data_IF_477392705130
#
_entry.id   IF_477392705130
#
_cell.length_a   1.000
_cell.length_b   1.000
_cell.length_c   1.000
_cell.angle_alpha   90.00
_cell.angle_beta   90.00
_cell.angle_gamma   90.00
#
_symmetry.space_group_name_H-M   'P 1'
#
loop_
_entity.id
_entity.type
_entity.pdbx_description
1 polymer ?
#
# COMPACT_ATOMS: atom_id res chain seq x y z
N UNK A 1 46.66 -21.45 -13.52
CA UNK A 1 46.58 -19.90 -14.13
C UNK A 1 44.80 -19.90 -14.42
N UNK A 2 43.73 -20.35 -13.30
CA UNK A 2 42.62 -20.41 -13.42
C UNK A 2 41.55 -19.43 -13.19
N UNK A 3 40.49 -18.44 -14.37
CA UNK A 3 40.59 -17.27 -14.08
C UNK A 3 39.05 -18.08 -13.51
N UNK A 4 38.78 -17.32 -12.21
CA UNK A 4 37.44 -17.40 -12.08
C UNK A 4 36.22 -16.33 -12.23
N UNK A 5 35.58 -15.99 -13.70
CA UNK A 5 34.77 -15.19 -13.79
C UNK A 5 33.78 -15.19 -13.07
N UNK A 6 33.35 -14.03 -12.24
CA UNK A 6 32.22 -13.80 -10.93
C UNK A 6 31.29 -13.56 -12.00
N UNK A 7 30.05 -14.55 -12.17
CA UNK A 7 28.77 -14.07 -12.61
C UNK A 7 28.31 -12.90 -11.60
N UNK A 8 28.52 -11.93 -11.81
CA UNK A 8 27.10 -10.85 -11.42
C UNK A 8 25.83 -10.96 -11.98
N UNK A 9 24.64 -11.67 -10.76
CA UNK A 9 23.41 -11.89 -10.04
C UNK A 9 22.91 -10.42 -10.98
N UNK A 10 21.89 -10.66 -11.59
CA UNK A 10 21.31 -9.47 -12.52
C UNK A 10 20.01 -8.74 -11.50
N UNK A 11 20.26 -9.53 -10.21
CA UNK A 11 19.50 -9.20 -9.38
C UNK A 11 19.78 -8.21 -8.67
N UNK A 12 21.17 -7.78 -8.29
CA UNK A 12 22.04 -6.87 -7.60
C UNK A 12 21.67 -5.13 -8.38
N UNK A 13 21.16 -5.07 -9.63
CA UNK A 13 21.26 -4.18 -10.73
C UNK A 13 20.18 -3.35 -10.04
N UNK A 14 18.93 -4.01 -9.73
CA UNK A 14 17.94 -3.40 -9.50
C UNK A 14 17.76 -3.09 -7.96
N UNK A 15 18.19 -3.30 -7.52
CA UNK A 15 18.42 -3.37 -6.21
C UNK A 15 19.34 -1.63 -5.56
N UNK A 16 19.92 -1.46 -6.51
CA UNK A 16 21.13 -0.42 -6.33
C UNK A 16 20.45 0.72 -6.70
N UNK A 17 19.66 0.93 -7.87
CA UNK A 17 18.56 1.68 -8.33
C UNK A 17 17.88 2.47 -7.25
N UNK A 18 17.11 1.51 -6.90
CA UNK A 18 16.08 1.85 -5.68
C UNK A 18 16.55 2.06 -4.14
N UNK A 19 17.72 1.74 -3.75
CA UNK A 19 18.74 2.34 -2.68
C UNK A 19 19.36 3.70 -2.60
N UNK A 20 19.54 4.21 -3.77
CA UNK A 20 19.93 5.47 -3.91
C UNK A 20 19.00 6.62 -3.31
N UNK A 21 17.94 6.28 -3.36
CA UNK A 21 16.76 7.11 -3.62
C UNK A 21 15.95 7.61 -2.17
N UNK A 22 16.70 6.91 -1.24
CA UNK A 22 16.35 6.58 0.33
C UNK A 22 17.12 7.29 1.33
N UNK A 23 18.47 7.52 0.99
CA UNK A 23 19.31 7.90 1.58
C UNK A 23 19.37 9.44 2.63
N UNK A 24 18.11 10.46 1.70
CA UNK A 24 18.28 11.63 1.88
C UNK A 24 17.11 12.37 2.99
N UNK A 25 16.33 11.17 3.51
CA UNK A 25 15.63 11.79 4.27
C UNK A 25 16.26 11.59 6.09
N UNK A 26 16.63 12.71 6.61
CA UNK A 26 17.42 12.47 7.85
C UNK A 26 16.08 12.08 9.52
N UNK A 27 16.09 12.05 10.06
CA UNK A 27 15.72 11.77 11.00
C UNK A 27 14.78 12.52 12.39
N UNK A 28 13.39 12.83 12.02
CA UNK A 28 12.60 14.19 12.69
C UNK A 28 11.42 13.21 13.39
N UNK A 29 11.44 13.42 14.73
CA UNK A 29 10.01 12.92 15.27
C UNK A 29 9.96 11.32 15.85
N UNK A 30 10.61 11.04 17.00
CA UNK A 30 10.16 10.49 18.10
C UNK A 30 8.81 10.97 18.71
N UNK A 31 7.54 10.68 18.51
CA UNK A 31 6.43 11.39 18.72
C UNK A 31 5.72 10.23 20.10
N UNK A 32 5.80 10.04 20.99
CA UNK A 32 5.68 9.28 22.12
C UNK A 32 3.94 9.21 22.18
N UNK A 33 3.62 8.07 22.26
CA UNK A 33 2.13 7.64 21.75
C UNK A 33 1.25 7.50 23.27
N UNK A 34 1.11 8.46 23.78
CA UNK A 34 0.35 7.97 25.20
C UNK A 34 -1.08 7.25 25.26
N UNK A 35 -0.57 5.87 26.00
CA UNK A 35 -1.81 5.33 26.59
C UNK A 35 -3.28 6.12 26.42
N UNK A 36 -3.99 5.92 26.29
CA UNK A 36 -5.57 7.09 26.57
C UNK A 36 -6.30 5.60 27.08
N UNK A 37 -6.16 5.32 28.43
CA UNK A 37 -6.94 4.45 29.29
C UNK A 37 -8.18 5.33 28.70
N UNK A 38 -8.71 3.96 28.44
CA UNK A 38 -10.76 4.03 28.24
C UNK A 38 -11.51 4.15 29.93
N UNK A 39 -11.95 5.63 30.20
CA UNK A 39 -12.74 5.58 30.82
C UNK A 39 -13.86 5.87 30.62
N UNK A 40 -15.16 4.73 31.43
CA UNK A 40 -16.50 4.87 30.75
C UNK A 40 -17.43 6.13 30.81
N UNK A 41 -17.86 6.41 29.99
CA UNK A 41 -18.49 7.51 29.51
C UNK A 41 -20.17 7.54 30.55
N UNK A 42 -20.00 8.22 31.58
CA UNK A 42 -21.25 8.84 31.86
C UNK A 42 -22.20 9.60 31.10
N UNK A 43 -23.36 8.84 31.03
CA UNK A 43 -24.65 9.75 30.06
C UNK A 43 -25.01 10.92 30.30
N UNK A 44 -24.49 11.60 29.50
CA UNK A 44 -24.96 13.19 29.32
C UNK A 44 -26.46 13.75 29.39
N UNK A 45 -26.70 14.65 30.05
CA UNK A 45 -28.13 14.80 29.66
C UNK A 45 -28.86 15.43 28.39
N UNK A 46 -29.83 14.62 27.73
CA UNK A 46 -30.47 15.26 26.63
C UNK A 46 -30.98 16.58 26.44
N UNK A 47 -29.83 17.53 25.42
CA UNK A 47 -29.86 18.41 25.23
C UNK A 47 -31.46 18.53 24.19
N UNK A 48 -32.32 19.16 24.34
CA UNK A 48 -33.94 19.36 23.71
C UNK A 48 -32.97 20.27 22.58
N UNK A 49 -33.79 19.52 21.44
CA UNK A 49 -34.23 20.28 19.61
C UNK A 49 -34.43 21.59 19.80
N UNK A 50 -33.85 22.79 19.19
CA UNK A 50 -34.63 23.62 19.30
C UNK A 50 -35.85 23.49 18.31
N UNK A 51 -37.11 24.30 18.58
CA UNK A 51 -38.44 24.11 17.74
C UNK A 51 -37.73 24.57 16.60
N UNK A 52 -38.06 24.51 15.40
CA UNK A 52 -38.74 24.57 14.31
C UNK A 52 -39.59 26.25 14.36
N UNK A 53 -39.88 27.27 14.63
CA UNK A 53 -40.72 28.00 14.34
C UNK A 53 -41.49 27.81 12.81
N UNK A 54 -42.45 27.99 12.55
CA UNK A 54 -42.44 27.75 10.83
C UNK A 54 -42.94 29.12 9.86
N UNK A 55 -41.91 29.19 9.16
CA UNK A 55 -41.79 30.59 8.46
C UNK A 55 -42.86 30.35 7.42
N UNK A 56 -43.99 31.63 7.80
CA UNK A 56 -44.73 32.11 7.27
C UNK A 56 -44.37 32.69 5.81
N UNK A 57 -45.22 32.13 4.55
CA UNK A 57 -44.40 33.36 3.49
C UNK A 57 -44.75 34.70 3.33
N UNK A 58 -43.91 35.76 2.71
CA UNK A 58 -44.14 37.32 2.59
C UNK A 58 -45.10 37.29 1.47
N UNK A 59 -45.67 37.74 1.85
CA UNK A 59 -47.40 38.10 0.62
C UNK A 59 -46.85 39.29 -0.23
N UNK A 60 -46.82 38.81 -1.86
CA UNK A 60 -46.62 39.42 -2.73
C UNK A 60 -47.31 40.95 -2.81
N UNK A 61 -46.51 41.94 -2.76
CA UNK A 61 -47.58 43.29 -2.64
C UNK A 61 -47.60 43.66 -4.46
N UNK A 62 -48.90 43.25 -5.00
CA UNK A 62 -49.13 43.44 -6.52
C UNK A 62 -48.92 45.48 -6.43
N UNK A 63 -48.22 45.76 -7.24
CA UNK A 63 -48.23 47.39 -7.41
C UNK A 63 -49.32 47.34 -9.01
N UNK A 64 -49.62 48.15 -9.37
CA UNK A 64 -50.69 48.46 -10.26
C UNK A 64 -50.17 48.89 -11.47
N UNK A 65 -50.02 48.04 -12.76
CA UNK A 65 -49.84 47.99 -14.18
C UNK A 65 -50.78 49.35 -14.57
N UNK A 66 -50.15 50.70 -15.06
CA UNK A 66 -51.05 51.70 -15.97
C UNK A 66 -50.08 51.36 -17.18
N UNK A 67 -50.95 51.50 -18.07
CA UNK A 67 -50.22 51.21 -19.88
C UNK A 67 -49.96 52.51 -20.43
N UNK A 68 -48.67 52.71 -20.22
CA UNK A 68 -48.07 54.47 -21.19
C UNK A 68 -47.94 53.88 -22.38
N UNK A 69 -48.96 54.33 -23.34
CA UNK A 69 -48.50 53.78 -24.70
C UNK A 69 -47.64 55.05 -25.24
N UNK A 70 -46.49 55.03 -25.66
CA UNK A 70 -45.53 55.77 -26.87
C UNK A 70 -45.60 55.08 -27.62
N UNK A 71 -45.53 55.89 -29.05
CA UNK A 71 -44.76 55.59 -30.19
C UNK A 71 -43.44 55.21 -30.38
N UNK A 72 -43.47 54.24 -31.36
CA UNK A 72 -41.99 53.56 -31.70
C UNK A 72 -41.26 54.86 -32.71
N UNK A 73 -40.43 55.20 -32.65
CA UNK A 73 -39.27 55.70 -33.72
C UNK A 73 -38.59 54.69 -34.61
N UNK A 74 -38.29 54.74 -35.90
CA UNK A 74 -37.97 53.66 -36.94
C UNK A 74 -36.41 54.39 -37.14
N UNK A 75 -35.91 53.38 -37.34
CA UNK A 75 -34.17 53.16 -38.35
C UNK A 75 -33.27 53.64 -37.57
N UNK A 76 -32.38 53.40 -36.92
CA UNK A 76 -30.98 53.55 -36.63
C UNK A 76 -30.47 52.36 -36.73
N UNK A 77 -29.65 52.44 -38.39
CA UNK A 77 -28.43 51.17 -38.79
C UNK A 77 -28.13 50.18 -37.31
N UNK A 78 -27.73 48.83 -37.90
CA UNK A 78 -27.46 47.45 -37.36
C UNK A 78 -25.93 48.19 -36.92
N UNK A 79 -25.90 48.08 -35.68
CA UNK A 79 -24.31 47.72 -35.01
C UNK A 79 -24.66 46.31 -34.11
N UNK A 80 -24.77 45.54 -34.55
CA UNK A 80 -24.59 44.04 -33.87
C UNK A 80 -23.70 44.42 -32.75
N UNK A 81 -24.20 44.26 -31.32
CA UNK A 81 -23.14 44.18 -30.26
C UNK A 81 -21.98 43.59 -30.89
N UNK A 82 -21.06 43.67 -31.65
CA UNK A 82 -19.92 42.98 -31.19
C UNK A 82 -19.39 42.40 -29.90
N UNK A 83 -19.80 41.05 -30.27
CA UNK A 83 -19.68 40.26 -28.62
C UNK A 83 -18.31 40.28 -28.54
N UNK A 84 -17.73 40.96 -27.19
CA UNK A 84 -16.07 41.38 -26.72
C UNK A 84 -15.69 39.85 -26.90
N UNK A 85 -15.23 39.33 -27.71
CA UNK A 85 -14.35 38.07 -27.30
C UNK A 85 -13.73 38.06 -26.62
N UNK A 86 -14.51 37.83 -25.14
CA UNK A 86 -13.10 37.66 -23.89
C UNK A 86 -12.44 37.14 -24.18
N UNK A 87 -11.03 37.47 -24.64
CA UNK A 87 -9.59 36.48 -24.73
C UNK A 87 -10.11 35.25 -23.72
N UNK A 88 -10.65 33.97 -23.69
CA UNK A 88 -10.61 32.53 -23.03
C UNK A 88 -9.34 32.85 -22.94
N UNK A 89 -8.76 32.87 -21.64
CA UNK A 89 -7.58 32.64 -20.66
C UNK A 89 -6.78 31.47 -20.78
N UNK A 90 -6.30 31.26 -21.58
CA UNK A 90 -4.80 30.14 -21.31
C UNK A 90 -5.59 28.79 -21.69
N UNK A 91 -5.02 27.53 -22.36
CA UNK A 91 -5.71 26.84 -22.33
C UNK A 91 -5.52 25.68 -21.09
N UNK A 92 -7.05 25.51 -20.86
CA UNK A 92 -7.82 25.26 -19.52
C UNK A 92 -7.05 23.04 -19.59
N UNK A 93 -6.09 22.81 -20.76
CA UNK A 93 -5.92 21.43 -20.36
C UNK A 93 -5.19 21.61 -19.35
N UNK A 94 -4.73 20.21 -18.58
CA UNK A 94 -4.29 19.47 -17.33
C UNK A 94 -2.88 19.79 -17.82
N UNK A 95 -2.34 19.98 -18.99
CA UNK A 95 -0.92 20.45 -19.60
C UNK A 95 -0.85 21.87 -19.24
N UNK A 96 -1.87 22.55 -20.09
CA UNK A 96 -1.24 24.19 -19.57
C UNK A 96 -1.96 24.87 -18.39
N UNK A 97 -2.51 23.98 -17.32
CA UNK A 97 -3.00 24.48 -16.13
C UNK A 97 -1.32 23.62 -15.24
N UNK A 98 -0.47 22.57 -15.46
CA UNK A 98 0.89 22.32 -15.17
C UNK A 98 1.39 23.63 -15.05
N UNK A 99 1.62 23.71 -16.42
CA UNK A 99 2.85 25.03 -17.29
C UNK A 99 2.65 26.07 -16.31
N UNK A 100 1.46 26.69 -15.98
CA UNK A 100 1.05 28.05 -15.97
C UNK A 100 0.89 28.22 -13.91
N UNK A 101 0.90 27.16 -13.43
CA UNK A 101 0.63 26.75 -12.07
C UNK A 101 2.11 27.38 -11.08
N UNK A 102 1.59 27.76 -9.99
CA UNK A 102 2.71 28.35 -9.03
C UNK A 102 3.77 27.41 -8.76
N UNK A 103 4.90 27.76 -8.35
CA UNK A 103 5.76 26.75 -8.22
C UNK A 103 5.86 25.58 -7.02
N UNK A 104 5.01 26.16 -5.87
CA UNK A 104 4.77 25.17 -4.62
C UNK A 104 3.78 23.90 -5.44
N UNK A 105 2.85 24.62 -6.59
CA UNK A 105 1.76 23.45 -7.12
C UNK A 105 2.61 22.93 -7.70
N UNK A 106 3.24 23.25 -8.47
CA UNK A 106 4.04 22.48 -9.45
C UNK A 106 4.77 21.07 -8.88
N UNK A 107 5.36 21.64 -7.56
CA UNK A 107 6.30 21.01 -6.72
C UNK A 107 5.43 19.73 -6.42
N UNK A 108 4.51 20.10 -5.98
CA UNK A 108 3.51 19.10 -5.28
C UNK A 108 2.19 18.30 -6.30
N UNK A 109 2.30 18.80 -7.75
CA UNK A 109 1.75 17.67 -8.73
C UNK A 109 2.94 16.95 -9.21
N UNK A 110 4.37 17.13 -9.09
CA UNK A 110 5.38 17.05 -9.71
C UNK A 110 5.79 15.37 -8.50
N UNK A 111 5.83 16.05 -7.34
CA UNK A 111 5.63 14.79 -5.73
C UNK A 111 4.68 13.40 -6.22
N UNK A 112 3.30 14.23 -6.57
CA UNK A 112 2.61 13.26 -6.30
C UNK A 112 2.32 12.37 -8.26
N UNK A 113 2.95 12.64 -8.74
CA UNK A 113 3.08 12.25 -10.13
C UNK A 113 4.33 10.97 -10.15
N UNK A 114 5.56 11.15 -9.27
CA UNK A 114 6.66 10.38 -9.04
C UNK A 114 5.85 9.06 -7.74
N UNK A 115 5.22 9.80 -6.97
CA UNK A 115 4.34 8.86 -5.92
C UNK A 115 3.70 7.65 -6.46
N UNK A 116 2.78 8.22 -7.94
CA UNK A 116 2.61 7.06 -8.80
C UNK A 116 3.55 6.46 -9.53
N UNK A 117 3.96 6.86 -10.27
CA UNK A 117 4.64 5.54 -10.55
C UNK A 117 5.63 4.76 -9.78
N UNK A 118 6.03 5.32 -8.63
CA UNK A 118 6.62 4.37 -7.58
C UNK A 118 5.63 3.41 -7.06
N UNK A 119 4.41 4.06 -6.85
CA UNK A 119 3.55 2.89 -6.58
C UNK A 119 2.80 1.79 -7.76
N UNK A 120 3.19 1.51 -8.99
CA UNK A 120 3.06 1.31 -10.29
C UNK A 120 4.35 0.16 -10.11
N UNK A 121 5.96 0.65 -9.96
CA UNK A 121 6.77 0.23 -9.96
C UNK A 121 6.56 -0.84 -8.56
N UNK A 122 6.60 -0.27 -7.38
CA UNK A 122 6.19 -1.34 -6.77
C UNK A 122 5.32 -2.61 -6.77
N UNK A 123 3.80 -2.16 -6.95
CA UNK A 123 2.68 -3.37 -7.74
C UNK A 123 3.93 -4.25 -8.26
N UNK A 124 4.30 -3.93 -9.96
CA UNK A 124 4.71 -4.94 -10.78
C UNK A 124 5.95 -5.87 -9.79
N UNK A 125 7.16 -5.25 -9.21
CA UNK A 125 7.82 -6.30 -8.52
C UNK A 125 7.96 -6.74 -7.80
N UNK A 126 7.00 -6.51 -6.72
CA UNK A 126 6.03 -6.97 -5.83
C UNK A 126 5.24 -8.48 -6.33
N UNK A 127 3.91 -8.27 -7.25
CA UNK A 127 3.39 -8.99 -7.43
C UNK A 127 4.33 -10.41 -8.81
N UNK A 128 5.25 -9.76 -8.94
CA UNK A 128 6.47 -11.34 -9.26
C UNK A 128 6.43 -11.89 -8.47
N UNK A 129 7.05 -11.32 -7.19
CA UNK A 129 8.00 -11.47 -6.24
C UNK A 129 6.93 -12.40 -5.09
N UNK A 130 5.64 -11.88 -5.12
CA UNK A 130 4.36 -12.73 -4.16
C UNK A 130 3.98 -13.62 -4.94
N UNK A 131 4.11 -13.46 -6.14
CA UNK A 131 3.39 -15.28 -6.98
C UNK A 131 4.34 -16.25 -6.68
N UNK A 132 6.42 -15.59 -7.00
CA UNK A 132 7.09 -16.48 -7.57
C UNK A 132 7.13 -17.16 -5.77
N UNK A 133 6.68 -17.14 -4.73
CA UNK A 133 6.89 -17.03 -3.64
C UNK A 133 5.83 -18.10 -3.11
N UNK A 134 4.66 -16.96 -3.26
CA UNK A 134 3.72 -18.75 -3.07
C UNK A 134 3.91 -19.79 -4.15
N UNK A 135 3.73 -19.72 -5.04
CA UNK A 135 4.46 -20.92 -5.78
C UNK A 135 5.66 -21.56 -5.93
N UNK A 136 6.39 -21.57 -5.26
CA UNK A 136 7.43 -21.98 -4.36
C UNK A 136 7.10 -22.76 -3.22
N UNK A 137 6.68 -22.11 -2.34
CA UNK A 137 5.90 -22.52 -0.81
C UNK A 137 4.85 -23.62 -1.01
N UNK A 138 4.25 -23.65 -2.17
CA UNK A 138 2.89 -24.75 -2.49
C UNK A 138 3.79 -25.69 -2.73
N UNK A 139 4.38 -25.79 -3.77
CA UNK A 139 5.28 -26.69 -3.68
C UNK A 139 5.64 -27.42 -3.24
N UNK A 140 6.95 -26.75 -2.07
CA UNK A 140 7.62 -26.98 -1.25
C UNK A 140 6.67 -28.08 0.27
N UNK A 141 5.29 -27.00 0.45
CA UNK A 141 4.19 -27.68 1.33
C UNK A 141 3.64 -28.94 0.96
N UNK A 142 3.49 -29.17 -0.16
CA UNK A 142 3.10 -30.77 -1.58
C UNK A 142 4.44 -31.74 -0.80
N UNK A 143 5.26 -31.09 -1.42
CA UNK A 143 6.80 -32.06 -1.37
C UNK A 143 6.62 -32.84 0.22
N UNK A 144 6.61 -31.72 1.38
CA UNK A 144 6.25 -32.42 2.56
C UNK A 144 5.25 -33.44 2.60
N UNK A 145 3.94 -32.69 2.14
CA UNK A 145 2.62 -33.14 2.90
C UNK A 145 2.64 -34.56 2.35
N UNK A 146 3.68 -34.98 1.21
CA UNK A 146 3.84 -36.51 0.29
C UNK A 146 4.83 -37.50 0.76
N UNK A 147 5.87 -36.87 1.56
CA UNK A 147 6.98 -37.40 1.88
C UNK A 147 6.54 -38.58 3.14
N UNK A 148 7.02 -39.25 3.50
CA UNK A 148 6.64 -40.63 4.68
C UNK A 148 7.70 -39.88 5.87
N UNK A 149 8.95 -39.84 5.07
CA UNK A 149 10.25 -39.17 6.31
C UNK A 149 10.86 -37.97 5.93
N UNK A 150 11.54 -37.76 7.08
CA UNK A 150 12.17 -36.17 6.43
C UNK A 150 13.01 -36.37 5.70
N UNK A 151 13.84 -37.28 5.77
CA UNK A 151 14.94 -37.43 4.68
C UNK A 151 14.37 -37.60 2.96
N UNK A 152 13.22 -38.48 3.30
CA UNK A 152 12.44 -37.90 2.04
C UNK A 152 11.61 -36.84 1.25
N UNK A 153 11.75 -36.06 2.28
CA UNK A 153 10.80 -34.59 2.19
C UNK A 153 12.36 -33.68 1.53
N UNK A 154 13.83 -33.82 2.80
CA UNK A 154 14.60 -33.43 1.80
C UNK A 154 15.29 -33.53 0.61
N UNK A 155 15.12 -34.72 0.27
CA UNK A 155 15.54 -34.96 -1.42
C UNK A 155 14.77 -34.71 -2.20
N UNK A 156 13.32 -35.08 -1.15
CA UNK A 156 12.20 -33.70 -3.17
C UNK A 156 12.39 -32.51 -3.50
N UNK A 157 13.05 -31.67 -1.94
CA UNK A 157 13.09 -30.40 -2.06
C UNK A 157 14.42 -30.16 -2.73
N UNK A 158 15.06 -31.03 -2.40
CA UNK A 158 16.83 -30.67 -2.98
C UNK A 158 17.49 -29.40 -2.20
N UNK A 159 18.30 -28.61 -2.91
CA UNK A 159 19.12 -28.04 -3.02
C UNK A 159 18.41 -26.56 -3.33
N UNK A 160 16.83 -26.80 -3.39
CA UNK A 160 16.06 -25.70 -4.06
C UNK A 160 16.09 -24.79 -3.28
N UNK A 161 15.88 -23.32 -3.67
CA UNK A 161 16.09 -22.34 -2.65
C UNK A 161 14.85 -21.58 -2.12
N UNK A 162 14.26 -21.77 -0.82
CA UNK A 162 12.70 -21.26 -0.77
C UNK A 162 12.67 -21.31 0.98
N UNK A 163 11.91 -20.49 1.59
CA UNK A 163 11.63 -21.19 2.70
C UNK A 163 11.23 -22.46 3.14
N UNK A 164 10.14 -23.20 2.27
CA UNK A 164 9.99 -24.47 2.74
C UNK A 164 11.38 -25.56 2.60
N UNK A 165 12.37 -25.31 1.84
CA UNK A 165 13.45 -26.17 2.18
C UNK A 165 14.28 -25.83 3.06
N UNK A 166 13.96 -24.98 3.45
CA UNK A 166 14.80 -24.40 5.02
C UNK A 166 14.05 -24.84 6.15
N UNK A 167 12.44 -24.95 6.03
CA UNK A 167 12.19 -25.51 6.99
C UNK A 167 12.65 -26.95 7.19
N UNK A 168 12.77 -27.93 6.20
CA UNK A 168 13.49 -28.97 6.60
C UNK A 168 14.72 -29.46 6.79
N UNK A 169 16.02 -28.29 6.18
CA UNK A 169 16.91 -28.44 6.46
C UNK A 169 17.41 -27.84 7.84
N UNK A 170 16.18 -27.32 8.37
CA UNK A 170 16.47 -26.99 9.74
C UNK A 170 15.88 -27.75 10.71
N UNK A 171 14.77 -28.50 10.46
CA UNK A 171 14.59 -29.93 11.26
C UNK A 171 15.73 -31.17 10.60
N UNK A 172 16.20 -31.43 9.93
CA UNK A 172 17.00 -32.32 9.99
C UNK A 172 18.97 -31.41 10.61
N UNK A 173 19.07 -30.83 10.89
CA UNK A 173 20.37 -29.87 11.06
C UNK A 173 20.03 -30.63 12.76
N UNK A 174 18.56 -29.87 13.06
CA UNK A 174 18.75 -30.15 14.46
C UNK A 174 18.36 -31.84 15.18
N UNK A 175 17.82 -32.46 14.19
CA UNK A 175 17.92 -33.48 14.29
C UNK A 175 19.60 -34.26 14.31
N UNK A 176 20.34 -33.96 13.32
CA UNK A 176 21.33 -34.44 13.37
C UNK A 176 22.24 -33.96 14.72
N UNK A 177 22.33 -32.46 15.35
CA UNK A 177 23.05 -32.28 16.72
C UNK A 177 22.42 -32.72 17.65
N UNK A 178 20.90 -33.48 17.61
CA UNK A 178 20.14 -34.44 18.84
C UNK A 178 20.49 -35.75 18.93
N UNK A 179 21.39 -36.48 18.03
CA UNK A 179 21.31 -37.65 17.27
C UNK A 179 22.12 -38.57 18.83
N UNK A 180 23.31 -38.23 19.78
CA UNK A 180 23.43 -38.36 20.82
C UNK A 180 22.45 -38.39 22.14
N UNK A 181 21.87 -37.07 22.06
CA UNK A 181 20.91 -37.24 22.98
C UNK A 181 19.62 -37.91 23.18
N UNK A 182 19.44 -38.54 22.11
CA UNK A 182 17.90 -39.25 21.29
C UNK A 182 17.95 -40.80 22.31
N UNK A 183 19.19 -40.89 22.02
CA UNK A 183 19.43 -42.63 22.74
C UNK A 183 19.35 -42.48 24.33
N UNK A 184 18.92 -41.40 25.05
CA UNK A 184 18.86 -40.94 26.50
C UNK A 184 17.70 -40.46 26.76
N UNK A 185 16.98 -39.91 25.74
CA UNK A 185 15.96 -38.51 26.24
C UNK A 185 14.71 -39.06 24.94
N UNK A 186 13.62 -38.45 25.41
CA UNK A 186 12.41 -39.02 25.24
C UNK A 186 12.11 -38.62 23.69
N UNK A 187 13.17 -37.18 23.11
CA UNK A 187 12.82 -36.83 21.64
C UNK A 187 11.75 -35.47 22.07
N UNK A 188 11.09 -35.53 22.98
CA UNK A 188 10.45 -33.64 23.03
C UNK A 188 10.94 -32.67 23.38
N UNK A 189 12.54 -33.09 23.76
CA UNK A 189 13.06 -31.37 23.63
C UNK A 189 13.38 -31.21 22.12
N UNK A 190 13.68 -32.45 21.20
CA UNK A 190 13.94 -32.26 20.14
C UNK A 190 12.69 -31.44 19.20
N UNK A 191 11.70 -32.01 19.18
CA UNK A 191 10.04 -31.28 19.24
C UNK A 191 10.38 -30.03 19.47
N UNK A 192 10.29 -29.48 20.17
CA UNK A 192 10.21 -28.39 20.88
C UNK A 192 11.44 -27.16 20.13
N UNK A 193 12.68 -27.71 19.99
CA UNK A 193 14.06 -26.83 18.86
C UNK A 193 12.97 -26.67 18.00
N UNK A 194 12.84 -27.70 17.12
CA UNK A 194 12.68 -27.52 16.00
C UNK A 194 11.24 -26.98 15.48
N UNK A 195 10.14 -26.92 16.67
CA UNK A 195 9.07 -26.08 16.22
C UNK A 195 9.66 -24.66 16.54
N UNK A 196 10.42 -24.36 17.55
CA UNK A 196 10.67 -23.04 17.73
C UNK A 196 11.66 -22.50 16.78
N UNK A 197 12.57 -23.00 15.85
CA UNK A 197 13.72 -22.51 14.36
C UNK A 197 12.65 -22.60 13.64
N UNK A 198 11.66 -23.74 13.52
CA UNK A 198 10.36 -23.35 11.96
C UNK A 198 9.71 -22.52 12.13
N UNK A 199 9.50 -21.54 13.46
CA UNK A 199 8.43 -20.49 13.99
C UNK A 199 9.48 -18.46 13.12
N UNK A 200 10.40 -19.21 13.89
CA UNK A 200 11.64 -17.91 13.57
C UNK A 200 12.05 -18.55 11.80
N UNK A 201 11.83 -19.26 11.27
CA UNK A 201 12.09 -19.32 9.28
C UNK A 201 10.77 -18.40 9.20
N UNK A 202 9.71 -19.30 9.78
CA UNK A 202 8.17 -18.95 8.50
C UNK A 202 8.27 -16.84 9.11
N UNK A 203 8.61 -16.46 10.19
CA UNK A 203 8.36 -14.99 10.83
C UNK A 203 9.52 -14.28 10.00
N UNK A 204 10.44 -14.96 9.31
CA UNK A 204 11.82 -13.85 8.78
C UNK A 204 11.00 -14.22 7.10
N UNK A 205 10.94 -15.48 6.74
CA UNK A 205 10.42 -15.27 5.67
C UNK A 205 9.35 -14.52 5.18
N UNK A 206 8.06 -14.54 6.31
CA UNK A 206 6.65 -13.79 5.93
C UNK A 206 7.38 -11.55 6.21
N UNK A 207 8.38 -11.37 7.35
CA UNK A 207 8.90 -9.97 6.91
C UNK A 207 9.38 -9.68 5.61
N UNK A 208 10.13 -10.78 5.27
CA UNK A 208 10.98 -10.74 4.38
C UNK A 208 9.86 -10.24 2.97
N UNK A 209 9.00 -11.23 2.80
CA UNK A 209 7.62 -10.74 1.75
C UNK A 209 6.74 -8.98 2.19
N UNK A 210 7.17 -8.96 2.90
CA UNK A 210 6.63 -7.71 3.48
C UNK A 210 6.94 -6.56 3.35
N UNK A 211 8.58 -6.78 3.23
CA UNK A 211 9.18 -5.41 2.65
C UNK A 211 8.82 -4.68 1.82
N UNK A 212 9.15 -3.22 1.74
CA UNK A 212 8.58 -2.37 0.51
C UNK A 212 6.61 -1.75 0.41
N UNK A 213 5.90 -2.98 1.24
CA UNK A 213 4.73 -2.72 1.29
C UNK A 213 4.00 -1.55 1.84
N UNK A 214 4.86 -0.92 2.85
CA UNK A 214 4.79 0.06 3.75
C UNK A 214 4.55 1.28 3.32
N UNK A 215 5.36 1.52 2.15
CA UNK A 215 5.51 2.70 1.65
C UNK A 215 4.29 3.22 0.37
N UNK A 216 3.65 1.92 -0.31
CA UNK A 216 2.34 1.92 -0.58
C UNK A 216 0.89 2.62 0.58
N UNK A 217 1.23 1.57 1.75
CA UNK A 217 0.49 2.28 3.10
C UNK A 217 0.76 3.74 3.06
N UNK A 218 1.82 4.16 3.10
CA UNK A 218 2.30 5.58 3.00
C UNK A 218 1.79 6.57 2.31
N UNK A 219 2.12 6.24 0.34
CA UNK A 219 1.40 6.86 -0.08
C UNK A 219 0.24 7.34 -0.19
N UNK A 220 -0.92 5.80 0.01
CA UNK A 220 -2.19 5.97 -0.15
C UNK A 220 -3.00 7.01 1.18
N UNK A 221 -2.28 7.11 2.41
CA UNK A 221 -2.62 7.70 3.54
C UNK A 221 -2.13 9.43 3.39
N UNK A 222 -1.41 9.53 2.89
CA UNK A 222 -0.87 10.69 2.88
C UNK A 222 -0.80 11.44 1.00
N UNK A 223 -1.20 10.45 0.27
CA UNK A 223 -0.64 11.80 -1.33
C UNK A 223 -2.41 12.67 -1.62
N UNK A 224 -3.32 12.25 -0.60
CA UNK A 224 -4.73 12.96 -0.70
C UNK A 224 -4.40 13.99 0.02
N UNK A 225 -3.65 14.38 1.31
CA UNK A 225 -3.30 15.57 2.28
C UNK A 225 -2.51 16.04 1.38
N UNK A 226 -1.69 15.99 0.47
CA UNK A 226 -0.69 16.27 -0.05
C UNK A 226 -1.14 17.27 -1.16
N UNK A 227 -2.03 16.59 -1.68
CA UNK A 227 -2.77 17.32 -2.64
C UNK A 227 -3.81 18.36 -2.53
N UNK A 228 -5.00 17.89 -1.19
CA UNK A 228 -5.20 19.31 -0.41
C UNK A 228 -4.25 20.38 -0.35
N UNK A 229 -2.80 19.61 0.41
CA UNK A 229 -2.26 21.26 0.59
C UNK A 229 -2.16 21.81 -0.83
N UNK A 230 -2.09 21.29 -2.34
CA UNK A 230 -1.52 22.44 -3.12
C UNK A 230 -2.91 22.09 -3.35
N UNK A 231 -4.46 22.30 -2.99
CA UNK A 231 -5.33 23.15 -3.38
C UNK A 231 -5.40 24.17 -2.47
N UNK A 232 -5.13 24.24 -1.25
CA UNK A 232 -5.19 25.19 -0.01
C UNK A 232 -4.18 26.58 -0.78
N UNK A 233 -3.02 25.95 -1.17
CA UNK A 233 -1.75 26.95 -1.28
C UNK A 233 -2.43 27.60 -2.83
N UNK A 234 -2.49 27.21 -3.52
CA UNK A 234 -3.43 27.48 -5.14
C UNK A 234 -4.33 28.49 -5.12
N UNK A 235 -5.60 28.10 -4.07
CA UNK A 235 -6.49 29.38 -3.86
C UNK A 235 -5.78 30.37 -3.12
N UNK A 236 -5.12 29.89 -2.06
CA UNK A 236 -4.77 31.72 -1.44
C UNK A 236 -3.68 32.53 -2.38
N UNK A 237 -3.18 31.96 -3.37
CA UNK A 237 -2.62 32.29 -4.40
C UNK A 237 -3.34 33.18 -5.19
N UNK A 238 -4.37 32.83 -5.97
CA UNK A 238 -5.91 33.08 -6.29
C UNK A 238 -6.61 34.48 -5.54
N UNK A 239 -6.77 33.82 -4.50
CA UNK A 239 -6.97 34.96 -3.67
C UNK A 239 -5.97 36.43 -3.32
N UNK A 240 -4.56 36.28 -3.03
CA UNK A 240 -3.54 37.59 -3.45
C UNK A 240 -3.66 37.97 -4.83
N UNK A 241 -3.67 37.40 -5.78
CA UNK A 241 -3.73 38.01 -7.22
C UNK A 241 -5.10 39.12 -7.26
N UNK A 242 -6.65 38.76 -6.74
CA UNK A 242 -7.86 39.49 -6.49
C UNK A 242 -7.43 40.51 -5.88
N UNK A 243 -6.46 40.58 -4.75
CA UNK A 243 -6.23 41.38 -4.13
C UNK A 243 -5.58 42.28 -4.63
N UNK A 244 -3.87 42.17 -5.54
CA UNK A 244 -3.58 42.91 -6.23
C UNK A 244 -3.81 43.47 -7.15
N UNK A 245 -5.24 43.00 -8.18
CA UNK A 245 -5.39 43.42 -9.23
C UNK A 245 -6.43 44.30 -9.07
N UNK A 246 -7.18 44.32 -7.72
CA UNK A 246 -8.27 45.11 -7.12
C UNK A 246 -9.25 45.18 -8.31
N UNK A 247 -9.54 44.10 -8.52
CA UNK A 247 -10.93 43.35 -9.88
C UNK A 247 -11.50 42.24 -9.23
N UNK A 248 -13.16 42.27 -9.41
CA UNK A 248 -13.92 41.26 -9.27
C UNK A 248 -14.14 40.21 -10.12
N UNK A 249 -13.59 40.72 -11.07
CA UNK A 249 -12.95 39.83 -12.11
C UNK A 249 -12.76 37.95 -11.58
N UNK A 250 -13.95 37.11 -12.06
CA UNK A 250 -13.72 36.16 -11.77
C UNK A 250 -12.59 35.35 -12.87
N UNK A 251 -12.64 35.47 -14.16
CA UNK A 251 -11.70 35.44 -15.17
C UNK A 251 -10.34 35.24 -14.49
N UNK A 252 -9.84 36.54 -13.78
CA UNK A 252 -8.64 36.43 -13.28
C UNK A 252 -8.20 35.25 -12.26
N UNK A 253 -9.04 34.88 -11.64
CA UNK A 253 -8.80 33.77 -10.86
C UNK A 253 -9.07 32.43 -11.04
N UNK A 254 -10.14 32.04 -12.12
CA UNK A 254 -10.23 30.90 -12.39
C UNK A 254 -9.38 29.99 -12.62
N UNK A 255 -8.50 30.45 -13.21
CA UNK A 255 -6.90 29.39 -13.96
C UNK A 255 -5.94 29.15 -12.74
N UNK A 256 -5.93 29.82 -11.75
CA UNK A 256 -5.57 29.36 -10.32
C UNK A 256 -6.05 28.37 -9.64
N UNK A 257 -7.49 28.33 -9.85
CA UNK A 257 -8.63 27.78 -8.80
C UNK A 257 -8.56 26.18 -9.27
N UNK A 258 -8.57 26.22 -11.06
CA UNK A 258 -8.16 24.90 -11.49
C UNK A 258 -7.34 24.04 -11.56
N UNK A 259 -6.17 25.12 -11.76
CA UNK A 259 -4.80 24.59 -11.18
C UNK A 259 -4.41 23.81 -9.73
N UNK A 260 -5.57 24.33 -8.71
CA UNK A 260 -5.24 24.24 -7.27
C UNK A 260 -6.41 22.71 -7.48
N UNK A 261 -7.43 22.67 -8.06
CA UNK A 261 -8.39 21.46 -8.18
C UNK A 261 -7.63 20.56 -8.70
N UNK A 262 -7.11 20.39 -9.58
CA UNK A 262 -5.94 19.65 -10.50
C UNK A 262 -5.15 19.00 -9.28
N UNK A 263 -4.62 19.98 -8.42
CA UNK A 263 -3.36 19.27 -7.88
C UNK A 263 -4.23 18.45 -6.22
N UNK A 264 -5.32 18.59 -6.49
CA UNK A 264 -6.21 17.31 -5.26
C UNK A 264 -6.81 16.08 -6.21
N UNK A 265 -7.12 16.33 -7.42
CA UNK A 265 -7.40 15.17 -8.58
C UNK A 265 -6.22 14.15 -8.74
N UNK A 266 -4.99 14.63 -8.41
CA UNK A 266 -3.75 14.32 -8.66
C UNK A 266 -3.46 13.34 -7.43
N UNK A 267 -3.97 13.93 -6.32
CA UNK A 267 -3.36 13.05 -4.93
C UNK A 267 -4.16 12.12 -4.96
N UNK A 268 -5.46 11.70 -5.65
CA UNK A 268 -6.46 10.57 -5.12
C UNK A 268 -6.32 9.97 -6.04
N UNK A 269 -5.72 10.56 -7.64
CA UNK A 269 -5.31 9.23 -8.82
C UNK A 269 -3.97 8.72 -8.43
N UNK A 270 -3.23 9.26 -7.31
CA UNK A 270 -1.81 8.64 -6.74
C UNK A 270 -2.28 7.64 -5.49
N UNK A 271 -2.78 8.22 -4.74
CA UNK A 271 -3.97 7.20 -3.59
C UNK A 271 -4.59 5.94 -3.54
N UNK A 272 -5.52 6.40 -4.76
CA UNK A 272 -6.56 5.26 -4.99
C UNK A 272 -5.99 4.04 -4.98
N UNK A 273 -4.99 4.07 -6.18
CA UNK A 273 -4.49 2.67 -6.51
C UNK A 273 -3.20 2.25 -5.31
N UNK A 274 -2.96 2.84 -5.11
CA UNK A 274 -1.88 2.35 -3.79
C UNK A 274 -2.56 1.72 -2.26
N UNK A 275 -4.14 2.41 -2.01
CA UNK A 275 -4.80 1.72 -0.88
C UNK A 275 -4.91 0.20 -1.58
N UNK A 276 -5.33 0.35 -2.75
CA UNK A 276 -5.84 -0.81 -3.36
C UNK A 276 -4.93 -1.87 -3.34
N UNK A 277 -3.88 -1.71 -3.87
CA UNK A 277 -2.74 -2.45 -4.33
C UNK A 277 -2.17 -3.28 -2.85
N UNK A 278 -1.55 -2.31 -2.12
CA UNK A 278 -1.21 -2.52 -0.43
C UNK A 278 -2.60 -3.71 0.17
N UNK A 279 -3.66 -3.38 0.00
CA UNK A 279 -4.24 -4.13 0.41
C UNK A 279 -4.27 -5.52 -0.84
N UNK A 280 -4.45 -5.60 -1.53
CA UNK A 280 -4.24 -6.58 -2.17
C UNK A 280 -3.26 -7.85 -1.77
N UNK A 281 -1.70 -6.79 -1.72
CA UNK A 281 -0.42 -7.65 -1.06
C UNK A 281 -0.80 -8.08 0.31
N UNK A 282 -1.50 -7.07 1.07
CA UNK A 282 -1.69 -7.36 2.53
C UNK A 282 -2.20 -8.76 2.87
N UNK A 283 -3.20 -9.05 2.03
CA UNK A 283 -4.43 -10.55 2.25
C UNK A 283 -3.09 -11.64 1.15
N UNK A 284 -2.23 -11.21 0.09
CA UNK A 284 -1.38 -12.18 -0.75
C UNK A 284 -0.40 -12.87 0.59
N UNK A 285 -0.21 -11.74 1.13
CA UNK A 285 1.16 -12.58 2.18
C UNK A 285 0.76 -13.07 2.84
N UNK A 286 -0.85 -12.64 3.49
CA UNK A 286 -1.61 -13.79 4.88
C UNK A 286 -1.60 -14.93 4.34
N UNK A 287 -2.41 -15.21 3.01
CA UNK A 287 -1.97 -16.76 2.61
C UNK A 287 -0.51 -17.44 2.44
N UNK A 288 0.41 -16.42 1.73
CA UNK A 288 1.74 -17.23 1.77
C UNK A 288 2.19 -17.40 3.27
N UNK A 289 2.06 -16.65 4.17
CA UNK A 289 2.20 -17.39 5.46
C UNK A 289 1.61 -18.34 5.87
N UNK A 290 0.20 -18.69 5.65
CA UNK A 290 -0.96 -19.66 5.73
C UNK A 290 -0.11 -20.91 4.95
N UNK A 291 0.41 -21.04 4.01
CA UNK A 291 1.03 -22.32 2.81
C UNK A 291 2.23 -22.47 3.63
N UNK A 292 2.86 -21.24 4.72
CA UNK A 292 4.17 -21.64 5.42
C UNK A 292 4.09 -22.61 6.57
N UNK A 293 3.41 -21.80 7.17
CA UNK A 293 2.66 -22.43 8.92
C UNK A 293 2.30 -24.14 8.36
N UNK A 294 1.41 -24.28 6.95
CA UNK A 294 1.08 -25.73 7.06
C UNK A 294 2.30 -26.66 6.53
N UNK A 295 3.01 -26.03 6.02
CA UNK A 295 4.45 -26.84 5.87
C UNK A 295 5.37 -26.91 6.88
N UNK A 296 5.05 -26.25 7.75
CA UNK A 296 6.47 -26.12 8.94
C UNK A 296 5.07 -27.20 9.77
N UNK A 297 4.48 -27.40 10.06
CA UNK A 297 2.93 -28.37 11.00
C UNK A 297 3.50 -29.74 10.42
N UNK A 298 3.81 -29.66 8.84
CA UNK A 298 4.39 -30.83 7.83
C UNK A 298 5.31 -31.26 8.40
N UNK A 299 6.08 -30.18 8.61
CA UNK A 299 7.96 -30.43 8.73
C UNK A 299 7.15 -31.70 10.54
N UNK A 300 6.87 -30.66 11.71
CA UNK A 300 6.90 -31.48 12.66
C UNK A 300 6.45 -32.37 12.72
N UNK A 301 5.50 -33.17 11.53
CA UNK A 301 4.56 -34.38 11.92
C UNK A 301 5.86 -35.25 10.96
N UNK A 302 6.41 -35.02 10.64
CA UNK A 302 7.60 -36.05 10.03
C UNK A 302 8.90 -36.09 10.78
N UNK A 303 8.99 -35.18 11.66
CA UNK A 303 9.88 -35.45 12.35
C UNK A 303 9.37 -36.40 14.17
N UNK A 304 7.91 -36.05 14.05
CA UNK A 304 7.39 -37.25 15.13
C UNK A 304 7.13 -38.14 14.85
N UNK A 305 6.79 -38.67 13.55
CA UNK A 305 6.90 -39.78 12.75
C UNK A 305 8.18 -40.56 12.55
N UNK A 306 9.41 -39.90 12.73
CA UNK A 306 10.66 -40.37 12.41
C UNK A 306 11.09 -40.45 13.84
N UNK A 307 10.77 -39.96 15.08
CA UNK A 307 11.03 -40.70 16.20
C UNK A 307 10.54 -41.78 16.94
N UNK A 308 9.28 -41.92 16.50
CA UNK A 308 7.93 -42.69 16.91
C UNK A 308 8.31 -44.10 16.12
N UNK A 309 9.28 -44.41 15.12
CA UNK A 309 9.87 -45.27 14.11
C UNK A 309 11.16 -45.50 14.85
N UNK A 310 11.59 -45.02 15.92
CA UNK A 310 13.17 -45.13 16.51
C UNK A 310 12.58 -46.10 17.47
N UNK A 311 11.71 -46.20 18.04
CA UNK A 311 11.46 -46.72 18.86
C UNK A 311 10.70 -48.29 18.84
N UNK A 312 10.06 -47.97 17.23
CA UNK A 312 9.90 -50.06 16.98
C UNK A 312 11.17 -50.60 17.09
N UNK A 313 11.31 -51.45 17.42
CA UNK A 313 12.57 -52.20 17.33
C UNK A 313 12.36 -52.59 16.14
N UNK A 314 13.57 -53.03 14.94
CA UNK A 314 13.69 -53.88 13.93
C UNK A 314 12.97 -55.11 14.09
N UNK A 315 11.74 -55.29 13.27
CA UNK A 315 11.12 -56.44 13.09
C UNK A 315 12.22 -57.90 12.84
N UNK A 316 12.72 -58.02 13.96
CA UNK A 316 13.33 -59.44 14.33
C UNK A 316 12.48 -60.71 13.08
N UNK A 317 13.80 -60.49 11.73
CA UNK A 317 13.16 -61.81 10.88
C UNK A 317 12.45 -63.05 12.06
N UNK A 318 11.72 -63.39 12.07
CA UNK A 318 11.22 -64.74 12.94
C UNK A 318 11.77 -65.63 12.24
N UNK A 319 13.14 -65.82 12.02
CA UNK A 319 13.56 -67.21 11.49
C UNK A 319 12.32 -68.25 11.61
N UNK A 320 12.11 -68.61 10.49
CA UNK A 320 11.44 -69.88 10.21
C UNK A 320 12.19 -70.73 10.67
N UNK A 321 11.82 -71.49 11.82
CA UNK A 321 12.29 -72.58 12.01
C UNK A 321 11.27 -73.46 11.49
#
# INVERSE_FOLDING_TARGET
MKKRGRALSRNSFFAALAASAILSAGPILSASIALAQEQPATPAPAAQAPTQQPMTPPTAVQAPVEPNTQPAPSNVGGEEPSAIALPLPHDLSPWGMFVAADIVVKAVMVGLAFASLVTWTIWLAKSLEILGGKLRARRAAQAIGNAATLMQAGRALGHGGGPGALLVRAAEEERALSAGALDHASGDGLKERVASRLARIEAAAARRMSRGTGLLATIGSTAPFVGLFGTVWGIMNAFIGISQAQTTNLAVVAPGIAEALLATAMGLVAAIPAVVIYNVFARSIAGYRQILADASAGVERLVSRDLDFRTVPPATAMAAE
#
